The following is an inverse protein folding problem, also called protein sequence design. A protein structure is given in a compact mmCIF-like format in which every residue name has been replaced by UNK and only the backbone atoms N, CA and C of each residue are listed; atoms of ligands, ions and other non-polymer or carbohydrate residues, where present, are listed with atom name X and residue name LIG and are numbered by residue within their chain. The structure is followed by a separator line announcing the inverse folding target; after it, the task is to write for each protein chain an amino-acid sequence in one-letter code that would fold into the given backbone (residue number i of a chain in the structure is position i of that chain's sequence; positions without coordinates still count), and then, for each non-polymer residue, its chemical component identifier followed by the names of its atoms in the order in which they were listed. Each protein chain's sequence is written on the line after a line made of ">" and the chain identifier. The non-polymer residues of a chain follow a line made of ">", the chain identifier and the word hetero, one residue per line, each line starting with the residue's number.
data_IF_215443334860
#
_entry.id   IF_215443334860
#
_cell.length_a   1.000
_cell.length_b   1.000
_cell.length_c   1.000
_cell.angle_alpha   90.00
_cell.angle_beta   90.00
_cell.angle_gamma   90.00
#
_symmetry.space_group_name_H-M   'P 1'
#
loop_
_entity.id
_entity.type
_entity.pdbx_description
1 polymer ?
#
# COMPACT_ATOMS: atom_id res chain seq x y z
N UNK A 1 -3.18 -27.99 66.53
CA UNK A 1 -1.65 -26.80 67.14
C UNK A 1 -0.46 -27.59 67.03
N UNK A 2 0.53 -26.93 65.89
CA UNK A 2 1.67 -26.43 66.24
C UNK A 2 1.67 -26.14 65.03
N UNK A 3 2.69 -24.68 65.32
CA UNK A 3 2.76 -23.66 64.66
C UNK A 3 4.35 -23.81 63.68
N UNK A 4 4.81 -23.62 62.35
CA UNK A 4 6.35 -22.81 62.26
C UNK A 4 5.91 -22.49 60.57
N UNK A 5 6.01 -21.24 60.89
CA UNK A 5 6.49 -20.00 59.58
C UNK A 5 7.53 -20.06 59.22
N UNK A 6 8.46 -20.43 58.42
CA UNK A 6 9.62 -20.05 57.87
C UNK A 6 9.86 -19.95 56.39
N UNK A 7 9.72 -18.67 56.60
CA UNK A 7 10.04 -18.01 55.10
C UNK A 7 11.44 -17.89 54.80
N UNK A 8 11.46 -18.24 53.53
CA UNK A 8 12.55 -18.26 52.53
C UNK A 8 13.03 -16.93 51.86
N UNK A 9 13.12 -15.85 52.15
CA UNK A 9 13.17 -15.20 51.15
C UNK A 9 14.55 -15.31 50.06
N UNK A 10 14.76 -15.75 48.92
CA UNK A 10 15.38 -15.73 47.46
C UNK A 10 15.35 -15.03 46.44
N UNK A 11 16.12 -13.66 47.20
CA UNK A 11 16.23 -12.77 45.98
C UNK A 11 17.31 -13.40 44.73
N UNK A 12 16.63 -14.31 43.78
CA UNK A 12 17.52 -14.06 42.48
C UNK A 12 17.09 -12.87 41.18
N UNK A 13 18.56 -11.64 41.93
CA UNK A 13 18.48 -10.75 40.80
C UNK A 13 19.04 -11.15 39.63
N UNK A 14 18.10 -11.54 38.52
CA UNK A 14 18.84 -11.31 37.31
C UNK A 14 18.11 -9.90 37.01
N UNK A 15 19.46 -9.32 37.11
CA UNK A 15 19.29 -7.82 36.05
C UNK A 15 20.49 -8.87 34.77
N UNK A 16 19.36 -7.96 33.58
CA UNK A 16 20.02 -7.45 32.71
C UNK A 16 20.16 -8.22 30.99
N UNK A 17 19.49 -7.45 30.03
CA UNK A 17 19.84 -7.69 28.58
C UNK A 17 19.52 -8.49 27.79
N UNK A 18 17.78 -8.19 26.90
CA UNK A 18 18.24 -7.19 26.21
C UNK A 18 16.93 -6.43 25.98
N UNK A 19 17.32 -4.78 26.60
CA UNK A 19 16.47 -3.82 25.77
C UNK A 19 16.02 -4.13 24.65
N UNK A 20 15.11 -4.83 24.59
CA UNK A 20 13.81 -4.62 22.96
C UNK A 20 13.45 -3.52 22.92
N UNK A 21 14.05 -2.39 22.52
CA UNK A 21 13.26 -1.14 22.25
C UNK A 21 12.12 -1.64 21.66
N UNK A 22 11.13 -1.53 22.42
CA UNK A 22 9.58 -1.07 22.01
C UNK A 22 9.75 0.25 22.20
N UNK A 23 10.17 0.84 20.47
CA UNK A 23 10.13 2.03 20.24
C UNK A 23 8.56 2.01 20.27
N UNK A 24 8.24 3.71 20.84
CA UNK A 24 6.71 3.31 20.89
C UNK A 24 6.16 3.85 19.44
N UNK A 25 5.11 3.21 19.26
CA UNK A 25 4.55 2.79 17.79
C UNK A 25 3.77 4.28 17.14
N UNK A 26 4.24 5.30 16.92
CA UNK A 26 3.30 6.65 16.45
C UNK A 26 2.73 6.03 15.38
N UNK A 27 1.42 6.61 15.84
CA UNK A 27 0.44 6.69 14.85
C UNK A 27 0.07 8.09 14.45
N UNK A 28 0.84 9.09 14.60
CA UNK A 28 0.25 10.77 14.65
C UNK A 28 0.50 10.73 12.91
N UNK A 29 -0.17 11.15 12.61
CA UNK A 29 -1.01 11.17 10.68
C UNK A 29 -0.07 12.79 10.61
N UNK A 30 0.31 13.71 11.32
CA UNK A 30 1.46 14.78 11.15
C UNK A 30 2.51 14.28 10.63
N UNK A 31 3.35 13.88 11.54
CA UNK A 31 4.65 13.13 11.82
C UNK A 31 4.72 12.37 10.63
N UNK A 32 3.51 11.31 10.26
CA UNK A 32 3.85 10.32 9.28
C UNK A 32 4.18 11.15 7.86
N UNK A 33 2.93 11.90 7.79
CA UNK A 33 3.09 12.89 6.87
C UNK A 33 4.69 13.59 6.11
N UNK A 34 5.04 14.20 7.24
CA UNK A 34 6.19 14.90 7.49
C UNK A 34 6.89 13.96 6.63
N UNK A 35 7.41 12.79 7.37
CA UNK A 35 8.23 11.73 6.91
C UNK A 35 8.39 10.96 5.41
N UNK A 36 7.12 11.21 5.05
CA UNK A 36 6.46 10.47 3.60
C UNK A 36 6.91 11.60 2.92
N UNK A 37 7.06 12.99 3.17
CA UNK A 37 7.27 14.11 2.25
C UNK A 37 9.03 14.66 2.45
N UNK A 38 9.51 13.91 3.21
CA UNK A 38 10.77 13.98 3.71
C UNK A 38 11.26 12.92 2.37
N UNK A 39 10.99 11.60 2.45
CA UNK A 39 11.27 10.47 0.83
C UNK A 39 11.05 11.17 0.32
N UNK A 40 11.83 11.77 -0.44
CA UNK A 40 12.15 11.86 -2.41
C UNK A 40 11.65 10.44 -2.73
N UNK A 41 11.16 10.27 -3.68
CA UNK A 41 10.90 8.86 -4.41
C UNK A 41 12.06 8.37 -4.98
N UNK A 42 12.87 7.74 -4.14
CA UNK A 42 14.37 7.05 -4.45
C UNK A 42 14.02 5.90 -4.41
N UNK A 43 14.49 5.09 -5.91
CA UNK A 43 14.30 4.03 -6.14
C UNK A 43 13.89 4.10 -8.17
N UNK A 44 14.08 2.80 -8.61
CA UNK A 44 14.19 2.43 -10.13
C UNK A 44 12.82 1.82 -10.21
N UNK A 45 11.94 2.94 -10.30
CA UNK A 45 10.36 2.34 -10.84
C UNK A 45 9.72 1.56 -10.30
N UNK A 46 8.51 1.47 -10.30
CA UNK A 46 7.78 3.01 -10.52
C UNK A 46 8.07 3.93 -9.06
N UNK A 47 8.25 5.37 -9.38
CA UNK A 47 8.86 6.38 -8.63
C UNK A 47 7.67 6.92 -7.87
N UNK A 48 7.05 7.11 -6.42
CA UNK A 48 5.97 8.02 -6.23
C UNK A 48 6.52 9.21 -4.90
N UNK A 49 6.27 10.74 -5.94
CA UNK A 49 7.01 11.85 -4.99
C UNK A 49 5.84 12.47 -4.44
N UNK A 50 5.80 12.39 -3.02
CA UNK A 50 4.80 12.90 -1.93
C UNK A 50 4.91 14.73 -1.82
N UNK A 51 3.69 15.32 -1.78
CA UNK A 51 4.24 17.00 -1.29
C UNK A 51 3.79 17.39 -0.29
N UNK A 52 3.92 18.45 0.43
CA UNK A 52 3.78 18.91 1.72
C UNK A 52 2.41 19.28 1.32
N UNK A 53 1.58 19.81 0.45
CA UNK A 53 0.55 20.27 -0.07
C UNK A 53 -0.57 19.46 -0.29
N UNK A 54 -0.32 18.13 -0.26
CA UNK A 54 -1.19 17.11 -0.44
C UNK A 54 -1.33 16.60 -1.80
N UNK A 55 -0.39 16.61 -2.46
CA UNK A 55 -0.99 16.12 -3.70
C UNK A 55 0.76 14.98 -4.02
N UNK A 56 0.49 13.85 -4.99
CA UNK A 56 1.48 13.24 -5.01
C UNK A 56 2.00 13.41 -6.61
N UNK A 57 3.43 12.84 -7.66
CA UNK A 57 3.83 12.27 -8.70
C UNK A 57 4.07 11.46 -8.76
N UNK A 58 3.25 10.40 -9.24
CA UNK A 58 3.83 9.16 -9.50
C UNK A 58 4.07 8.99 -10.84
N UNK A 59 5.50 8.51 -11.21
CA UNK A 59 6.37 8.42 -12.15
C UNK A 59 6.78 6.49 -12.55
N UNK A 60 5.78 6.32 -14.25
CA UNK A 60 5.72 5.39 -14.41
C UNK A 60 6.83 4.67 -15.20
N UNK A 61 7.48 3.63 -15.64
CA UNK A 61 8.82 3.39 -16.23
C UNK A 61 8.42 2.14 -16.93
N UNK A 62 8.72 1.81 -18.13
CA UNK A 62 8.87 0.81 -19.47
C UNK A 62 10.01 0.11 -19.00
N UNK A 63 10.75 -1.18 -19.19
CA UNK A 63 11.59 -1.87 -19.67
C UNK A 63 11.60 -2.56 -21.56
N UNK A 64 12.46 -1.85 -22.22
CA UNK A 64 12.71 -2.09 -23.08
C UNK A 64 13.42 -3.67 -23.06
N UNK A 65 12.70 -4.47 -24.16
CA UNK A 65 13.06 -5.98 -23.51
C UNK A 65 14.74 -5.82 -24.36
N UNK A 66 15.24 -5.02 -25.13
CA UNK A 66 16.50 -5.36 -25.96
C UNK A 66 17.56 -4.42 -25.17
N UNK A 67 16.88 -3.69 -24.19
CA UNK A 67 18.55 -3.19 -23.77
C UNK A 67 17.87 -3.00 -21.72
N UNK A 68 18.51 -3.48 -21.36
CA UNK A 68 18.30 -4.17 -19.84
C UNK A 68 18.43 -2.93 -18.58
N UNK A 69 19.48 -1.93 -19.39
CA UNK A 69 19.76 -0.75 -18.65
C UNK A 69 18.82 0.51 -18.91
N UNK A 70 18.02 0.76 -19.91
CA UNK A 70 17.46 1.75 -20.30
C UNK A 70 15.67 1.72 -20.00
N UNK A 71 15.32 1.88 -18.43
CA UNK A 71 14.24 2.43 -18.29
C UNK A 71 13.54 3.81 -18.87
N UNK A 72 12.95 3.66 -19.77
CA UNK A 72 12.14 5.01 -20.27
C UNK A 72 11.01 5.01 -19.68
N UNK A 73 11.14 6.66 -19.36
CA UNK A 73 9.76 7.08 -19.06
C UNK A 73 8.52 7.03 -20.18
N UNK A 74 7.62 6.21 -19.13
CA UNK A 74 6.30 5.82 -19.76
C UNK A 74 5.23 6.61 -19.29
N UNK A 75 4.96 7.02 -18.37
CA UNK A 75 3.50 7.61 -18.00
C UNK A 75 4.05 8.97 -16.63
N UNK A 76 3.11 10.21 -16.31
CA UNK A 76 3.09 10.64 -15.20
C UNK A 76 1.90 10.78 -15.21
N UNK A 77 1.38 10.91 -13.75
CA UNK A 77 0.45 10.62 -13.02
C UNK A 77 0.37 11.37 -12.04
N UNK A 78 -0.20 12.88 -11.78
CA UNK A 78 -0.57 13.39 -10.75
C UNK A 78 -1.47 13.54 -10.12
N UNK A 79 -1.81 13.49 -9.00
CA UNK A 79 -3.32 13.53 -8.10
C UNK A 79 -3.04 13.83 -6.24
N UNK A 80 -3.91 13.57 -5.49
CA UNK A 80 -3.85 14.25 -4.13
C UNK A 80 -3.92 12.76 -3.26
N UNK A 81 -3.42 12.87 -2.34
CA UNK A 81 -3.48 12.10 -1.43
C UNK A 81 -3.80 12.70 0.03
N UNK A 82 -3.92 11.42 1.19
CA UNK A 82 -4.51 12.23 2.64
C UNK A 82 -4.27 10.69 3.25
N UNK A 83 -3.89 11.24 4.52
CA UNK A 83 -3.39 10.04 5.54
C UNK A 83 -4.36 10.33 7.08
N UNK A 84 -4.70 8.99 7.28
CA UNK A 84 -5.85 9.32 8.60
C UNK A 84 -5.83 8.14 9.39
N UNK A 85 -5.52 8.03 10.22
CA UNK A 85 -5.24 6.57 11.19
C UNK A 85 -3.93 6.13 10.54
N UNK A 86 -2.99 6.34 10.08
CA UNK A 86 -1.79 5.71 9.62
C UNK A 86 -1.80 4.85 8.49
N UNK A 87 -3.28 5.36 7.62
CA UNK A 87 -3.20 4.75 6.32
C UNK A 87 -3.50 5.64 5.57
N UNK A 88 -2.62 5.76 4.56
CA UNK A 88 -2.14 6.77 3.75
C UNK A 88 -3.13 6.06 2.00
N UNK A 89 -4.30 7.24 2.01
CA UNK A 89 -4.80 6.84 1.01
C UNK A 89 -4.23 7.46 -0.49
N UNK A 90 -4.43 7.29 -1.29
CA UNK A 90 -4.39 8.43 -2.59
C UNK A 90 -5.10 8.35 -3.55
N UNK A 91 -5.65 9.51 -3.64
CA UNK A 91 -6.81 9.92 -4.26
C UNK A 91 -6.82 10.43 -5.54
N UNK A 92 -8.09 9.77 -6.85
CA UNK A 92 -8.24 10.45 -8.04
C UNK A 92 -6.72 10.97 -8.94
N UNK A 93 -6.15 10.16 -9.93
CA UNK A 93 -4.99 10.56 -10.46
C UNK A 93 -5.22 11.74 -11.54
N UNK A 94 -4.59 11.98 -12.18
CA UNK A 94 -4.54 12.77 -13.67
C UNK A 94 -3.21 12.60 -14.32
N UNK A 95 -3.56 11.77 -15.74
CA UNK A 95 -2.46 11.59 -16.29
C UNK A 95 -2.21 12.90 -17.15
N UNK A 96 -0.70 13.29 -16.80
CA UNK A 96 -0.28 14.58 -17.01
C UNK A 96 0.72 14.36 -18.79
N UNK A 97 1.12 13.34 -18.65
CA UNK A 97 2.51 12.93 -19.66
C UNK A 97 2.51 11.10 -20.04
N UNK A 98 2.29 11.00 -21.30
CA UNK A 98 2.08 9.31 -21.97
C UNK A 98 3.01 9.70 -22.94
N UNK A 99 4.24 8.74 -22.63
CA UNK A 99 5.63 8.52 -24.20
C UNK A 99 4.60 7.71 -25.19
N UNK A 100 4.59 8.62 -26.62
CA UNK A 100 3.72 8.02 -27.50
C UNK A 100 4.63 6.38 -28.17
N UNK A 101 5.76 6.18 -27.56
CA UNK A 101 6.82 5.39 -28.64
C UNK A 101 6.30 3.65 -27.82
N UNK A 102 5.31 3.83 -26.73
CA UNK A 102 5.42 2.18 -26.12
C UNK A 102 4.22 1.46 -26.53
N UNK A 103 3.40 1.95 -27.55
CA UNK A 103 1.89 1.33 -27.49
C UNK A 103 1.69 1.00 -28.89
N UNK A 104 1.53 -0.51 -29.63
CA UNK A 104 0.79 -0.90 -30.21
C UNK A 104 -0.02 -1.85 -29.32
N UNK A 105 0.29 -2.29 -28.07
CA UNK A 105 -0.56 -3.44 -26.87
C UNK A 105 -1.50 -2.45 -26.24
N UNK A 106 -2.70 -2.82 -25.64
CA UNK A 106 -3.54 -2.16 -24.65
C UNK A 106 -3.32 -2.40 -23.25
N UNK A 107 -3.22 -1.83 -22.36
CA UNK A 107 -2.61 -1.55 -20.76
C UNK A 107 -3.87 -1.10 -19.92
N UNK A 108 -3.52 -1.73 -18.99
CA UNK A 108 -4.60 -1.27 -17.73
C UNK A 108 -3.21 -1.36 -16.47
N UNK A 109 -3.99 0.14 -15.80
CA UNK A 109 -3.56 0.65 -14.68
C UNK A 109 -4.35 0.58 -14.11
N UNK A 110 -4.57 -0.50 -12.88
CA UNK A 110 -4.97 -0.26 -11.63
C UNK A 110 -4.17 0.32 -9.88
N UNK A 111 -4.71 1.58 -9.75
CA UNK A 111 -4.16 2.40 -8.75
C UNK A 111 -4.85 2.13 -7.22
N UNK A 112 -3.96 0.80 -6.67
CA UNK A 112 -4.37 0.01 -5.93
C UNK A 112 -3.40 0.95 -4.73
N UNK A 113 -4.18 1.92 -3.70
CA UNK A 113 -2.91 3.21 -3.53
C UNK A 113 -3.39 2.58 -1.61
N UNK A 114 -3.85 1.81 -0.92
CA UNK A 114 -4.05 2.06 0.68
C UNK A 114 -2.54 1.35 1.15
N UNK A 115 -2.44 2.03 1.87
CA UNK A 115 -0.97 1.95 2.63
C UNK A 115 -0.95 2.15 3.95
N UNK A 116 -0.70 1.33 5.10
CA UNK A 116 -0.48 1.13 5.97
C UNK A 116 1.24 1.64 6.21
N UNK A 117 0.89 3.06 7.20
CA UNK A 117 2.06 3.80 7.31
C UNK A 117 2.42 3.24 8.76
N UNK A 118 3.80 3.13 9.48
CA UNK A 118 4.20 2.86 10.60
C UNK A 118 5.48 3.51 10.70
N UNK A 119 5.93 4.15 11.77
CA UNK A 119 7.25 4.60 12.45
C UNK A 119 7.86 3.23 12.98
N UNK A 120 8.95 3.17 12.55
CA UNK A 120 9.68 2.41 13.51
C UNK A 120 11.22 2.89 13.42
N UNK A 121 11.19 3.87 14.85
CA UNK A 121 12.52 4.84 14.88
C UNK A 121 12.27 6.12 14.50
N UNK A 122 13.48 5.82 12.91
CA UNK A 122 13.50 7.27 12.20
C UNK A 122 12.54 6.68 11.07
N UNK A 123 12.75 5.29 10.86
CA UNK A 123 12.30 4.45 9.44
C UNK A 123 10.52 4.65 9.52
N UNK A 124 10.04 5.03 7.85
CA UNK A 124 8.88 4.74 7.74
C UNK A 124 8.78 3.61 6.63
N UNK A 125 7.95 2.43 7.38
CA UNK A 125 7.32 1.14 6.55
C UNK A 125 6.25 1.57 6.15
N UNK A 126 5.90 1.00 4.75
CA UNK A 126 4.74 1.12 4.15
C UNK A 126 4.36 0.10 3.41
N UNK A 127 3.04 -0.60 3.86
CA UNK A 127 2.60 -1.85 3.68
C UNK A 127 1.77 -1.47 3.04
N UNK A 128 1.66 -2.02 1.59
CA UNK A 128 0.34 -1.83 0.96
C UNK A 128 0.06 -3.05 1.16
N UNK A 129 -1.63 -2.62 1.07
CA UNK A 129 -2.83 -2.92 1.35
C UNK A 129 -3.97 -3.22 0.98
N UNK A 130 -4.65 -4.05 0.03
CA UNK A 130 -5.84 -3.60 -0.32
C UNK A 130 -7.50 -3.54 0.68
N UNK A 131 -8.12 -2.60 1.38
CA UNK A 131 -9.28 -2.54 2.09
C UNK A 131 -10.42 -2.21 1.88
N UNK A 132 -11.20 -3.81 2.02
CA UNK A 132 -12.35 -4.23 1.91
C UNK A 132 -13.43 -3.89 2.52
N UNK A 133 -14.58 -3.44 1.74
CA UNK A 133 -15.69 -2.70 2.64
C UNK A 133 -17.10 -4.18 3.39
N UNK A 134 -17.12 -4.65 3.73
CA UNK A 134 -18.87 -5.42 3.42
C UNK A 134 -19.84 -5.24 3.40
N UNK A 135 -20.22 -5.66 2.33
CA UNK A 135 -21.74 -5.20 1.95
C UNK A 135 -22.86 -6.10 2.44
N UNK A 136 -22.37 -7.73 2.81
CA UNK A 136 -23.32 -8.36 3.62
C UNK A 136 -22.52 -9.56 4.34
N UNK A 137 -22.80 -10.49 5.39
CA UNK A 137 -21.97 -11.02 6.15
C UNK A 137 -21.38 -10.90 7.39
N UNK A 138 -20.33 -11.17 7.63
CA UNK A 138 -19.74 -10.82 9.03
C UNK A 138 -18.54 -9.67 9.09
N UNK A 139 -18.57 -9.16 10.09
CA UNK A 139 -17.26 -7.82 10.15
C UNK A 139 -16.16 -8.08 10.53
N UNK A 140 -15.72 -9.36 11.26
CA UNK A 140 -14.58 -9.82 12.13
C UNK A 140 -14.11 -11.55 11.19
N UNK A 141 -14.97 -11.80 10.09
CA UNK A 141 -14.57 -13.10 9.10
C UNK A 141 -15.00 -12.67 7.76
N UNK A 142 -14.45 -13.74 7.22
CA UNK A 142 -14.09 -13.84 5.76
C UNK A 142 -15.73 -13.58 5.10
N UNK A 143 -16.53 -14.73 5.89
CA UNK A 143 -17.79 -14.74 4.97
C UNK A 143 -19.06 -13.87 4.94
N UNK A 144 -19.39 -13.95 3.64
CA UNK A 144 -19.86 -12.35 3.05
C UNK A 144 -20.01 -11.67 1.98
N UNK A 145 -20.08 -10.79 1.71
CA UNK A 145 -19.92 -10.13 0.24
C UNK A 145 -19.07 -9.00 0.98
N UNK A 146 -17.91 -8.67 -0.11
CA UNK A 146 -16.99 -7.86 0.22
C UNK A 146 -16.77 -7.04 -0.95
N UNK A 147 -16.53 -5.73 -1.08
CA UNK A 147 -16.22 -5.15 -2.30
C UNK A 147 -14.99 -3.83 -1.64
N UNK A 148 -14.07 -3.55 -3.01
CA UNK A 148 -12.83 -2.84 -2.98
C UNK A 148 -13.13 -1.90 -4.32
N UNK A 149 -12.87 -0.55 -3.75
CA UNK A 149 -12.85 0.42 -5.07
C UNK A 149 -11.64 1.16 -5.40
N UNK A 150 -10.77 0.62 -6.42
CA UNK A 150 -9.67 1.51 -6.93
C UNK A 150 -10.13 2.08 -8.45
N UNK A 151 -9.39 3.13 -7.84
CA UNK A 151 -9.26 3.89 -9.98
C UNK A 151 -8.40 3.31 -10.32
N UNK A 152 -8.82 3.42 -12.13
CA UNK A 152 -8.02 2.60 -12.90
C UNK A 152 -8.39 3.37 -14.19
N UNK A 153 -7.26 3.58 -14.80
CA UNK A 153 -6.67 4.03 -15.94
C UNK A 153 -6.47 2.68 -17.55
N UNK A 154 -7.35 2.78 -18.59
CA UNK A 154 -7.01 2.43 -19.36
C UNK A 154 -6.77 2.70 -20.69
N UNK A 155 -5.59 2.34 -21.44
CA UNK A 155 -4.96 2.98 -22.81
C UNK A 155 -4.82 2.23 -23.61
N UNK A 156 -5.06 2.60 -24.81
CA UNK A 156 -4.92 1.73 -26.38
C UNK A 156 -4.28 2.27 -27.41
N UNK A 157 -3.34 2.09 -27.99
CA UNK A 157 -3.10 2.73 -28.89
C UNK A 157 -2.76 4.53 -28.47
N UNK A 158 -2.65 4.85 -27.33
CA UNK A 158 -1.95 5.86 -27.21
C UNK A 158 -3.31 6.97 -26.67
N UNK A 159 -4.77 6.47 -26.91
CA UNK A 159 -5.27 7.35 -26.00
C UNK A 159 -6.35 6.28 -25.10
N UNK A 160 -6.40 7.50 -24.29
CA UNK A 160 -7.10 6.89 -22.43
C UNK A 160 -8.69 6.06 -23.65
N UNK A 161 -8.92 5.15 -23.15
CA UNK A 161 -9.86 4.72 -23.04
C UNK A 161 -10.59 4.37 -22.10
N UNK A 162 -10.08 4.44 -21.07
CA UNK A 162 -11.10 4.32 -19.77
C UNK A 162 -10.03 5.50 -18.80
N UNK A 163 -10.97 6.23 -17.89
CA UNK A 163 -10.50 6.82 -16.96
C UNK A 163 -11.17 7.05 -15.76
N UNK A 164 -11.43 6.47 -14.97
CA UNK A 164 -12.41 6.00 -13.59
C UNK A 164 -12.14 5.05 -12.74
N UNK A 165 -13.50 4.37 -11.77
CA UNK A 165 -13.25 3.43 -10.81
C UNK A 165 -13.83 1.85 -11.14
N UNK A 166 -12.85 1.02 -10.83
CA UNK A 166 -13.09 -0.28 -10.94
C UNK A 166 -13.22 -0.63 -9.43
N UNK A 167 -14.34 -1.01 -9.37
CA UNK A 167 -14.87 -1.77 -8.12
C UNK A 167 -14.58 -3.72 -8.37
N UNK A 168 -13.95 -4.33 -7.71
CA UNK A 168 -13.56 -5.86 -7.25
C UNK A 168 -14.48 -6.16 -5.89
N UNK A 169 -15.35 -6.95 -6.43
CA UNK A 169 -16.09 -7.52 -5.23
C UNK A 169 -16.05 -9.03 -5.27
N UNK A 170 -16.22 -9.65 -4.23
CA UNK A 170 -15.89 -11.23 -3.53
C UNK A 170 -16.74 -11.49 -2.86
N UNK A 171 -17.52 -12.75 -3.00
CA UNK A 171 -18.42 -13.49 -2.28
C UNK A 171 -17.88 -14.61 -1.98
N UNK A 172 -17.80 -14.95 -0.65
CA UNK A 172 -17.09 -16.17 0.16
C UNK A 172 -18.58 -16.78 1.02
N UNK A 173 -18.04 -17.82 0.81
CA UNK A 173 -19.67 -19.18 1.27
C UNK A 173 -19.16 -20.09 2.24
N UNK A 174 -19.80 -20.34 3.48
CA UNK A 174 -18.89 -21.03 4.20
C UNK A 174 -19.04 -22.76 4.13
N UNK A 175 -20.03 -23.24 3.36
CA UNK A 175 -20.06 -24.33 2.65
C UNK A 175 -20.09 -24.62 1.41
N UNK A 176 -18.86 -23.87 0.99
CA UNK A 176 -18.22 -23.66 -0.60
C UNK A 176 -16.44 -23.51 -0.37
N UNK A 177 -16.06 -24.30 -1.09
CA UNK A 177 -14.79 -24.15 -1.37
C UNK A 177 -14.14 -22.80 -2.92
N UNK A 178 -15.50 -22.48 -3.24
CA UNK A 178 -15.22 -21.28 -4.57
C UNK A 178 -15.79 -20.17 -3.80
N UNK A 179 -15.35 -18.96 -4.35
CA UNK A 179 -15.06 -17.92 -4.39
C UNK A 179 -15.68 -17.27 -5.55
N UNK A 180 -16.96 -16.32 -5.22
CA UNK A 180 -17.41 -15.97 -6.74
C UNK A 180 -17.01 -14.41 -6.67
N UNK A 181 -16.73 -13.79 -8.23
CA UNK A 181 -15.58 -12.38 -8.16
C UNK A 181 -16.24 -11.72 -9.22
N UNK A 182 -15.94 -10.38 -8.91
CA UNK A 182 -16.53 -9.44 -10.24
C UNK A 182 -15.71 -7.92 -10.48
N UNK A 183 -15.21 -7.81 -11.29
CA UNK A 183 -15.04 -6.18 -11.81
C UNK A 183 -16.08 -5.53 -12.66
N UNK A 184 -16.25 -4.62 -12.07
CA UNK A 184 -17.04 -3.44 -12.20
C UNK A 184 -16.56 -2.10 -12.55
N UNK A 185 -17.03 -1.50 -13.80
CA UNK A 185 -16.35 -0.17 -14.15
C UNK A 185 -17.29 0.94 -13.88
N UNK A 186 -17.28 2.06 -13.18
CA UNK A 186 -18.39 2.98 -13.00
C UNK A 186 -18.54 4.17 -14.14
N UNK A 187 -17.76 4.79 -14.40
CA UNK A 187 -17.74 5.71 -15.24
C UNK A 187 -17.72 5.84 -16.10
N UNK A 188 -17.50 4.87 -17.54
CA UNK A 188 -17.72 4.59 -18.96
C UNK A 188 -17.90 3.59 -19.02
N UNK A 189 -18.66 2.73 -19.47
CA UNK A 189 -19.13 1.32 -20.00
C UNK A 189 -18.49 0.97 -21.28
N UNK A 190 -17.45 0.83 -21.60
CA UNK A 190 -16.79 0.57 -22.21
C UNK A 190 -15.96 -0.94 -22.00
N UNK A 191 -15.77 -1.23 -21.26
CA UNK A 191 -15.51 -2.65 -20.91
C UNK A 191 -17.03 -3.67 -20.09
N UNK A 192 -17.27 -5.05 -20.49
CA UNK A 192 -18.01 -5.73 -20.23
C UNK A 192 -17.63 -5.95 -18.49
N UNK A 193 -18.97 -6.17 -17.50
CA UNK A 193 -18.33 -6.53 -16.47
C UNK A 193 -17.92 -7.80 -16.69
N UNK A 194 -17.01 -7.83 -15.89
CA UNK A 194 -16.12 -9.46 -15.30
C UNK A 194 -16.38 -10.14 -14.45
N UNK A 195 -16.95 -11.28 -14.35
CA UNK A 195 -17.33 -12.53 -13.14
C UNK A 195 -16.93 -13.66 -13.46
N UNK A 196 -16.92 -14.04 -12.25
CA UNK A 196 -16.19 -15.82 -12.47
C UNK A 196 -15.92 -16.14 -11.28
N UNK A 197 -15.57 -17.45 -11.23
CA UNK A 197 -15.59 -18.47 -9.64
C UNK A 197 -14.10 -18.93 -9.80
N UNK A 198 -13.46 -19.04 -8.82
CA UNK A 198 -12.10 -19.45 -8.61
C UNK A 198 -11.99 -20.31 -7.54
N UNK A 199 -11.32 -21.60 -7.03
CA UNK A 199 -11.12 -22.43 -5.69
C UNK A 199 -10.61 -21.27 -4.73
N UNK A 200 -10.67 -21.20 -3.59
CA UNK A 200 -10.12 -20.28 -2.31
C UNK A 200 -9.65 -21.75 -1.22
N UNK A 201 -8.60 -21.27 -0.34
CA UNK A 201 -8.21 -21.73 0.45
C UNK A 201 -8.10 -20.85 1.80
N UNK A 202 -8.99 -20.73 2.71
CA UNK A 202 -8.55 -20.20 4.06
C UNK A 202 -8.66 -20.71 5.62
N UNK A 203 -7.20 -20.86 5.60
CA UNK A 203 -6.85 -21.25 7.18
C UNK A 203 -6.46 -19.99 8.00
N UNK A 204 -7.12 -19.41 8.70
CA UNK A 204 -6.92 -17.72 9.35
C UNK A 204 -5.57 -17.83 9.76
N UNK A 205 -4.55 -16.23 9.89
CA UNK A 205 -4.96 -15.43 9.12
C UNK A 205 -4.73 -15.52 7.31
N UNK A 206 -4.57 -16.63 6.65
CA UNK A 206 -3.76 -16.69 5.60
C UNK A 206 -4.85 -17.34 4.74
N UNK A 207 -5.26 -16.23 3.21
CA UNK A 207 -6.14 -17.13 2.25
C UNK A 207 -5.25 -16.97 1.37
N UNK A 208 -5.68 -17.92 0.37
CA UNK A 208 -5.37 -17.89 -1.68
C UNK A 208 -6.73 -17.99 -2.16
N UNK A 209 -6.27 -17.51 -3.12
CA UNK A 209 -7.60 -16.94 -4.12
C UNK A 209 -6.53 -17.76 -5.42
N UNK A 210 -7.52 -18.81 -6.21
CA UNK A 210 -6.92 -20.03 -7.27
C UNK A 210 -6.28 -21.05 -6.54
N UNK A 211 -6.26 -21.42 -5.15
CA UNK A 211 -5.98 -22.45 -4.71
C UNK A 211 -4.45 -22.97 -4.59
N UNK A 212 -3.74 -22.28 -5.32
CA UNK A 212 -2.44 -22.19 -5.58
C UNK A 212 -1.28 -21.26 -4.56
N UNK A 213 -0.33 -21.93 -4.40
CA UNK A 213 0.82 -21.15 -2.52
C UNK A 213 0.96 -19.96 -3.40
N UNK A 214 0.79 -19.45 -4.84
CA UNK A 214 2.13 -18.24 -5.06
C UNK A 214 1.47 -17.36 -4.66
N UNK A 215 0.18 -16.79 -4.53
CA UNK A 215 -0.59 -15.76 -4.07
C UNK A 215 -1.21 -16.10 -2.56
N UNK A 216 -0.59 -16.16 -1.82
CA UNK A 216 -1.16 -16.04 -0.32
C UNK A 216 -1.35 -14.78 0.41
N UNK A 217 -2.54 -13.76 0.53
CA UNK A 217 -2.66 -12.96 1.27
C UNK A 217 -2.49 -13.36 2.94
N UNK A 218 -2.16 -12.37 3.61
CA UNK A 218 -2.71 -12.20 5.10
C UNK A 218 -4.14 -11.48 4.96
N UNK A 219 -4.91 -12.23 6.13
CA UNK A 219 -6.55 -11.29 5.96
C UNK A 219 -6.56 -10.69 7.41
N UNK A 220 -6.34 -9.73 7.74
CA UNK A 220 -7.21 -9.25 9.04
C UNK A 220 -8.23 -8.43 9.01
N UNK A 221 -8.91 -8.58 10.14
CA UNK A 221 -10.40 -7.83 10.06
C UNK A 221 -9.72 -6.78 11.19
N UNK A 222 -10.43 -4.97 10.68
CA UNK A 222 -10.23 -4.14 12.17
C UNK A 222 -11.28 -3.17 11.55
N UNK A 223 -12.24 -2.52 12.45
CA UNK A 223 -12.91 -1.42 12.12
C UNK A 223 -14.19 -1.88 11.40
N UNK A 224 -14.78 -3.25 11.27
CA UNK A 224 -15.43 -4.03 10.23
C UNK A 224 -15.15 -3.80 8.91
N UNK A 225 -13.46 -3.49 8.37
CA UNK A 225 -13.43 -3.83 6.88
C UNK A 225 -11.75 -5.23 7.06
N UNK A 226 -12.02 -5.67 5.87
CA UNK A 226 -11.11 -6.45 5.57
C UNK A 226 -9.89 -6.00 4.88
N UNK A 227 -8.65 -6.47 5.48
CA UNK A 227 -7.67 -5.79 4.89
C UNK A 227 -7.33 -7.18 4.25
N UNK A 228 -6.46 -7.00 2.83
CA UNK A 228 -5.52 -7.74 2.25
C UNK A 228 -3.95 -7.42 2.35
N UNK A 229 -3.30 -8.06 3.09
CA UNK A 229 -1.64 -7.87 2.33
C UNK A 229 -1.39 -9.09 1.75
N UNK A 230 -0.83 -8.40 0.27
CA UNK A 230 0.16 -8.76 -0.55
C UNK A 230 1.53 -8.93 -0.49
N UNK A 231 2.26 -9.05 0.30
CA UNK A 231 3.74 -9.22 0.71
C UNK A 231 3.91 -8.61 2.39
N UNK A 232 4.27 -9.93 2.83
CA UNK A 232 5.01 -9.77 4.50
C UNK A 232 6.47 -8.95 4.76
N UNK A 233 6.62 -8.56 3.49
CA UNK A 233 7.94 -7.74 3.89
C UNK A 233 7.53 -6.37 3.73
N UNK A 234 7.54 -5.59 4.81
CA UNK A 234 6.79 -4.04 4.53
C UNK A 234 8.38 -3.50 3.71
N UNK A 235 7.93 -2.65 2.71
CA UNK A 235 8.76 -1.74 2.15
C UNK A 235 9.61 -0.57 3.01
N UNK A 236 10.98 -0.99 3.47
CA UNK A 236 11.59 -0.20 4.48
C UNK A 236 12.33 1.21 3.52
N UNK A 237 11.71 2.00 3.92
CA UNK A 237 12.60 3.30 3.29
C UNK A 237 13.80 4.74 4.41
N UNK A 238 14.27 4.35 4.12
CA UNK A 238 14.98 5.61 4.33
C UNK A 238 16.64 4.81 6.10
N UNK A 239 17.18 3.91 5.15
CA UNK A 239 18.43 3.58 6.53
C UNK A 239 19.80 4.45 6.64
N UNK A 240 19.75 5.18 5.45
CA UNK A 240 20.99 6.15 5.48
C UNK A 240 20.41 7.61 5.87
N UNK A 241 19.63 8.12 6.21
CA UNK A 241 19.56 9.48 7.24
C UNK A 241 20.00 9.63 8.07
N UNK A 242 20.75 9.05 8.67
CA UNK A 242 21.97 9.41 9.75
C UNK A 242 22.21 10.93 9.61
N UNK A 243 21.18 12.05 10.37
CA UNK A 243 21.59 13.46 10.85
C UNK A 243 23.24 13.28 11.65
N UNK A 244 24.02 13.23 10.65
CA UNK A 244 24.86 13.48 10.81
C UNK A 244 24.94 15.45 10.97
N UNK A 245 24.96 15.84 12.52
CA UNK A 245 25.14 16.95 12.83
C UNK A 245 26.72 17.43 12.23
N UNK A 246 26.91 17.97 11.47
CA UNK A 246 27.96 18.86 10.65
C UNK A 246 27.68 18.94 9.60
N UNK A 247 26.72 19.59 9.23
CA UNK A 247 27.05 20.17 7.74
C UNK A 247 25.98 21.55 7.63
N UNK A 248 26.50 22.86 7.67
CA UNK A 248 25.35 23.84 8.01
C UNK A 248 25.17 24.04 6.16
N UNK A 249 23.92 23.32 6.30
CA UNK A 249 23.24 23.84 4.60
C UNK A 249 22.57 25.44 4.67
N UNK A 250 23.78 26.00 4.02
CA UNK A 250 23.61 27.39 3.06
C UNK A 250 22.25 27.24 2.27
N UNK A 251 21.18 28.36 2.98
CA UNK A 251 19.88 28.32 2.35
C UNK A 251 20.65 28.93 0.46
N UNK A 252 19.74 28.00 -0.54
CA UNK A 252 20.46 28.29 -1.43
C UNK A 252 19.21 29.82 -1.83
N UNK A 253 20.25 30.59 -2.18
CA UNK A 253 19.35 32.14 -3.25
C UNK A 253 18.81 31.75 -4.26
N UNK A 254 17.06 32.14 -4.42
CA UNK A 254 16.48 32.10 -5.49
C UNK A 254 16.87 32.94 -6.39
N UNK A 255 17.48 32.81 -7.18
CA UNK A 255 17.94 34.36 -8.76
C UNK A 255 16.75 33.74 -9.33
N UNK A 256 15.96 35.11 -9.15
CA UNK A 256 14.86 35.82 -10.37
C UNK A 256 15.24 35.78 -11.63
N UNK A 257 14.47 35.40 -12.30
CA UNK A 257 14.66 35.35 -13.94
C UNK A 257 13.61 36.84 -14.03
N UNK A 258 14.96 37.77 -14.65
CA UNK A 258 14.47 38.82 -15.38
C UNK A 258 15.08 38.84 -16.32
N UNK A 259 14.43 38.39 -17.40
CA UNK A 259 14.18 39.40 -18.97
C UNK A 259 14.02 37.62 -20.07
#
# INVERSE_FOLDING_TARGET
>A
MKTIVILFLSIFTLIGCSDENNQEEITNDNLLKNRLVELLGTGKSPTIEYRSNNTYKQTFFHSESNDSNSNKLWMIVEGKYSINNAELKIENGTVVYIDSLVSYFGWQIIFTHEIELKLSGNQLLMTPVKVFTSETGSKTELWGRWSHTSWTISYRNQIIIYEGRQTETYTFNKDSSQIYFSFDYSEKNIFDPYSGKSDFIYNPPLLSIDATTENIQNVTFKNGKMYWYYDLKPNILGKDYQLNNSEVLQPFSLKTWEN
#
